data_IF_732909640434
#
_entry.id   IF_732909640434
#
_cell.length_a   1.000
_cell.length_b   1.000
_cell.length_c   1.000
_cell.angle_alpha   90.00
_cell.angle_beta   90.00
_cell.angle_gamma   90.00
#
_symmetry.space_group_name_H-M   'P 1'
#
loop_
_entity.id
_entity.type
_entity.pdbx_description
1 polymer ?
#
# COMPACT_ATOMS: atom_id res chain seq x y z
N UNK A 1 2.76 -4.05 -16.56
CA UNK A 1 3.38 -3.52 -14.95
C UNK A 1 3.17 -5.02 -14.42
N UNK A 2 4.03 -5.50 -13.57
CA UNK A 2 4.50 -6.55 -12.44
C UNK A 2 3.05 -6.69 -11.13
N UNK A 3 3.17 -7.38 -10.68
CA UNK A 3 2.50 -7.82 -9.64
C UNK A 3 2.55 -9.27 -8.38
N UNK A 4 2.02 -8.71 -7.55
CA UNK A 4 2.65 -9.96 -6.85
C UNK A 4 1.25 -10.61 -6.47
N UNK A 5 -0.15 -10.33 -6.53
CA UNK A 5 -0.88 -10.94 -6.07
C UNK A 5 -2.44 -11.70 -7.37
N UNK A 6 -2.98 -12.17 -7.60
CA UNK A 6 -3.61 -12.34 -8.94
C UNK A 6 -5.02 -11.65 -8.11
N UNK A 7 -5.78 -10.58 -9.07
CA UNK A 7 -6.89 -9.86 -8.30
C UNK A 7 -8.04 -10.75 -8.95
N UNK A 8 -8.66 -11.65 -8.86
CA UNK A 8 -9.58 -12.15 -9.73
C UNK A 8 -10.81 -12.36 -8.76
N UNK A 9 -10.96 -11.89 -7.61
CA UNK A 9 -11.95 -11.33 -6.50
C UNK A 9 -11.68 -10.39 -5.80
N UNK A 10 -13.05 -10.04 -4.75
CA UNK A 10 -12.69 -8.97 -3.88
C UNK A 10 -12.36 -9.67 -2.43
N UNK A 11 -11.15 -8.93 -1.87
CA UNK A 11 -10.54 -9.70 -0.96
C UNK A 11 -11.68 -9.24 0.61
N UNK A 12 -11.55 -10.37 1.27
CA UNK A 12 -12.11 -10.15 2.40
C UNK A 12 -11.43 -9.77 3.49
N UNK A 13 -11.09 -8.27 4.70
CA UNK A 13 -10.35 -8.05 5.73
C UNK A 13 -9.21 -8.45 6.01
N UNK A 14 -9.66 -10.39 6.39
CA UNK A 14 -8.63 -10.97 6.81
C UNK A 14 -7.47 -11.49 5.13
N UNK A 15 -7.68 -11.59 4.30
CA UNK A 15 -7.17 -11.63 2.96
C UNK A 15 -6.43 -10.21 2.38
N UNK A 16 -6.85 -9.49 2.58
CA UNK A 16 -6.74 -7.94 2.31
C UNK A 16 -5.73 -7.57 3.75
N UNK A 17 -5.87 -8.32 4.63
CA UNK A 17 -4.67 -7.86 5.85
C UNK A 17 -3.43 -9.08 5.67
N UNK A 18 -3.51 -9.58 5.23
CA UNK A 18 -2.56 -10.85 4.70
C UNK A 18 -1.93 -10.31 3.56
N UNK A 19 -2.59 -9.83 2.47
CA UNK A 19 -1.73 -9.30 1.43
C UNK A 19 -0.98 -8.33 1.53
N UNK A 20 -1.48 -7.19 2.84
CA UNK A 20 -0.55 -6.40 2.68
C UNK A 20 0.22 -6.35 3.94
N UNK A 21 0.42 -7.46 4.45
CA UNK A 21 1.55 -7.49 5.57
C UNK A 21 2.60 -8.72 4.89
N UNK A 22 2.18 -8.89 3.33
CA UNK A 22 2.80 -9.62 2.67
C UNK A 22 3.59 -8.88 1.92
N UNK A 23 3.26 -8.16 1.58
CA UNK A 23 4.05 -7.10 0.34
C UNK A 23 5.01 -5.65 1.60
N UNK A 24 4.17 -5.82 2.78
CA UNK A 24 5.63 -5.20 3.50
C UNK A 24 6.76 -5.91 3.99
N UNK A 25 6.28 -7.53 4.03
CA UNK A 25 7.28 -7.97 4.40
C UNK A 25 8.72 -8.18 3.10
N UNK A 26 7.92 -8.18 1.96
CA UNK A 26 8.93 -8.64 0.59
C UNK A 26 9.25 -7.19 0.03
N UNK A 27 8.90 -5.77 0.62
CA UNK A 27 9.67 -4.40 0.54
C UNK A 27 9.80 -3.85 1.94
N UNK A 28 10.41 -4.43 2.79
CA UNK A 28 10.52 -3.29 4.08
C UNK A 28 11.87 -2.28 3.81
N UNK A 29 12.17 -2.32 2.94
CA UNK A 29 13.21 -0.90 2.22
C UNK A 29 11.72 0.21 2.23
N UNK A 30 10.92 -0.29 1.73
CA UNK A 30 10.03 1.16 0.75
C UNK A 30 8.64 0.72 1.90
N UNK A 31 8.42 0.02 2.78
CA UNK A 31 7.10 0.35 2.81
C UNK A 31 7.46 -0.06 4.40
N UNK A 32 5.98 0.73 5.41
CA UNK A 32 6.03 0.48 6.56
C UNK A 32 4.49 0.67 6.23
N UNK A 33 3.85 -0.69 7.92
CA UNK A 33 2.21 -0.63 7.92
C UNK A 33 2.25 -0.46 9.80
N UNK A 34 1.00 0.07 9.51
CA UNK A 34 0.93 0.45 11.22
C UNK A 34 -0.79 0.53 11.73
N UNK A 35 -1.40 0.06 12.59
CA UNK A 35 -2.71 0.25 12.78
C UNK A 35 -3.34 2.16 13.03
N UNK A 36 -3.90 2.81 12.34
CA UNK A 36 -4.31 4.06 13.03
C UNK A 36 -5.50 4.11 14.16
N UNK A 37 -5.90 2.85 14.29
CA UNK A 37 -6.89 3.02 14.62
C UNK A 37 -7.94 1.91 14.80
N UNK A 38 -8.74 1.59 16.01
CA UNK A 38 -9.57 0.72 15.68
C UNK A 38 -10.81 0.37 15.42
N UNK A 39 -11.43 -0.05 14.45
CA UNK A 39 -12.89 0.50 14.23
C UNK A 39 -13.89 -0.17 15.40
N UNK A 40 -15.21 -0.15 15.13
CA UNK A 40 -16.15 -0.02 16.00
C UNK A 40 -16.32 -1.43 16.71
N UNK A 41 -15.99 -2.40 15.68
CA UNK A 41 -15.95 -3.88 15.99
C UNK A 41 -14.22 -4.69 16.34
N UNK A 42 -13.95 -3.28 16.32
CA UNK A 42 -12.22 -3.83 17.05
C UNK A 42 -11.06 -4.42 16.04
N UNK A 43 -11.82 -4.29 14.56
CA UNK A 43 -10.72 -4.54 13.31
C UNK A 43 -9.80 -3.68 13.48
N UNK A 44 -7.88 -3.65 12.83
CA UNK A 44 -7.58 -2.46 12.57
C UNK A 44 -7.94 -1.81 11.57
N UNK A 45 -7.32 -0.16 11.61
CA UNK A 45 -7.63 -0.17 10.65
C UNK A 45 -6.29 0.59 9.65
N UNK A 46 -5.86 0.22 9.07
CA UNK A 46 -4.21 -0.23 8.53
C UNK A 46 -4.16 0.90 7.48
N UNK A 47 -2.98 1.51 8.02
CA UNK A 47 -2.28 2.91 7.13
C UNK A 47 -0.72 2.01 6.05
N UNK A 48 -0.89 2.51 5.52
CA UNK A 48 1.00 2.15 4.97
C UNK A 48 1.64 3.06 3.97
N UNK A 49 2.83 3.54 4.47
CA UNK A 49 3.52 4.53 4.08
C UNK A 49 5.00 3.54 2.77
N UNK A 50 4.44 4.22 1.80
CA UNK A 50 5.52 3.57 0.27
C UNK A 50 6.12 4.99 0.39
N UNK A 51 7.58 4.71 0.48
CA UNK A 51 8.66 5.51 0.42
C UNK A 51 10.05 5.00 0.30
N UNK A 52 10.76 5.45 -0.30
CA UNK A 52 12.34 5.09 0.03
C UNK A 52 12.97 6.11 1.31
N UNK A 53 13.33 4.89 1.96
CA UNK A 53 13.88 5.06 3.40
C UNK A 53 15.52 5.69 3.21
N UNK A 54 15.91 5.17 1.97
CA UNK A 54 17.79 5.62 2.06
C UNK A 54 17.56 7.08 1.30
N UNK A 55 16.75 7.54 0.71
CA UNK A 55 16.53 9.20 0.03
C UNK A 55 15.71 9.98 1.04
N UNK A 56 15.97 10.50 2.14
CA UNK A 56 15.69 10.95 3.51
C UNK A 56 14.64 10.70 4.26
N UNK A 57 14.32 11.69 5.19
CA UNK A 57 13.02 11.73 6.11
C UNK A 57 11.81 11.60 5.05
N UNK A 58 10.86 10.91 5.26
CA UNK A 58 9.69 10.24 4.62
C UNK A 58 8.69 11.85 4.73
N UNK A 59 8.69 12.66 6.35
CA UNK A 59 8.06 13.71 6.42
C UNK A 59 8.88 14.84 5.29
N UNK A 60 9.68 14.82 5.03
CA UNK A 60 10.18 15.94 4.19
C UNK A 60 9.79 15.29 2.67
N UNK A 61 9.38 14.95 2.30
CA UNK A 61 9.03 14.60 0.87
C UNK A 61 7.25 15.23 1.02
N UNK A 62 6.45 15.63 -0.16
CA UNK A 62 5.43 15.93 -0.09
C UNK A 62 4.50 14.55 -0.60
N UNK A 63 3.39 14.31 0.25
CA UNK A 63 2.81 13.13 0.16
C UNK A 63 1.83 12.92 -0.88
N UNK A 64 1.29 11.85 -1.52
CA UNK A 64 -0.06 11.32 -2.32
C UNK A 64 -1.30 10.72 -1.12
N UNK A 65 -1.67 10.60 -0.60
CA UNK A 65 -3.11 9.75 0.20
C UNK A 65 -4.03 9.44 -0.72
N UNK A 66 -4.10 8.01 -0.04
CA UNK A 66 -5.26 7.33 -0.72
C UNK A 66 -5.85 6.48 0.09
N UNK A 67 -7.02 6.93 0.17
CA UNK A 67 -8.06 6.36 0.91
C UNK A 67 -9.01 5.56 0.26
N UNK A 68 -9.58 4.42 0.38
CA UNK A 68 -10.62 3.49 -0.18
C UNK A 68 -11.24 3.26 0.69
N UNK A 69 -12.27 2.31 0.15
CA UNK A 69 -13.87 1.53 0.44
C UNK A 69 -14.01 2.03 1.59
N UNK A 70 -14.09 3.43 1.87
CA UNK A 70 -14.71 4.06 3.23
C UNK A 70 -16.41 3.54 3.26
N UNK A 71 -16.90 3.77 2.07
CA UNK A 71 -18.03 2.97 1.28
C UNK A 71 -17.94 1.77 2.14
N UNK A 72 -18.23 0.62 2.42
CA UNK A 72 -18.50 -0.88 2.46
C UNK A 72 -18.66 -1.54 1.57
N UNK A 73 -20.00 -1.04 0.81
CA UNK A 73 -19.92 -1.72 -0.42
C UNK A 73 -19.44 -1.44 -1.54
N UNK A 74 -18.59 -0.49 -1.84
CA UNK A 74 -17.98 -0.14 -2.66
C UNK A 74 -16.46 -1.24 -2.69
N UNK A 75 -16.54 -1.92 -3.00
CA UNK A 75 -15.41 -3.05 -2.68
C UNK A 75 -14.10 -3.02 -4.24
N UNK A 76 -14.31 -2.61 -5.01
CA UNK A 76 -13.82 -1.75 -6.17
C UNK A 76 -12.49 -1.15 -5.50
N UNK A 77 -13.50 -0.06 -4.51
CA UNK A 77 -12.12 0.43 -4.00
C UNK A 77 -10.74 -0.20 -3.41
N UNK A 78 -10.69 -0.91 -2.18
CA UNK A 78 -9.89 -1.48 -1.76
C UNK A 78 -9.02 -2.39 -2.73
N UNK A 79 -9.48 -3.07 -3.47
CA UNK A 79 -8.59 -3.52 -4.29
C UNK A 79 -8.05 -2.61 -5.16
N UNK A 80 -8.63 -1.68 -6.02
CA UNK A 80 -7.41 -0.56 -6.72
C UNK A 80 -6.28 0.18 -5.41
N UNK A 81 -6.74 0.24 -4.33
CA UNK A 81 -5.71 0.64 -3.34
C UNK A 81 -4.46 -0.46 -3.21
N UNK A 82 -4.65 -1.35 -3.11
CA UNK A 82 -3.50 -2.74 -2.94
C UNK A 82 -3.28 -2.93 -4.54
N UNK A 83 -3.57 -2.99 -5.40
CA UNK A 83 -3.04 -3.03 -7.07
C UNK A 83 -2.05 -1.65 -6.67
N UNK A 84 -2.37 -0.64 -6.54
CA UNK A 84 -1.75 0.85 -6.89
C UNK A 84 -0.68 0.34 -6.00
N UNK A 85 -0.84 -0.21 -4.92
CA UNK A 85 0.61 -0.25 -4.02
C UNK A 85 1.87 -1.12 -4.32
N UNK A 86 0.84 -2.44 -4.65
CA UNK A 86 1.58 -3.36 -5.27
C UNK A 86 2.47 -2.88 -6.58
N UNK A 87 1.94 -2.81 -7.87
CA UNK A 87 2.54 -2.52 -8.76
C UNK A 87 3.77 -1.05 -8.45
N UNK A 88 3.59 -0.32 -7.14
CA UNK A 88 4.43 0.47 -7.06
C UNK A 88 5.35 -0.10 -6.35
N UNK A 89 5.61 -0.76 -5.53
CA UNK A 89 6.52 -2.12 -5.25
C UNK A 89 7.24 -2.71 -6.06
N UNK A 90 6.72 -3.71 -6.82
CA UNK A 90 7.39 -4.89 -7.61
C UNK A 90 7.54 -4.19 -9.02
N UNK A 91 7.79 -2.86 -9.44
CA UNK A 91 8.62 -2.76 -10.15
C UNK A 91 9.26 -1.21 -9.74
N UNK A 92 9.82 -0.96 -8.89
CA UNK A 92 10.53 -0.21 -8.26
C UNK A 92 11.93 -0.56 -8.46
N UNK A 93 12.70 0.03 -8.74
CA UNK A 93 13.88 0.06 -9.94
C UNK A 93 14.13 -0.63 -11.00
N UNK A 94 12.63 -1.29 -11.60
CA UNK A 94 12.97 -1.29 -12.88
C UNK A 94 12.32 0.23 -13.87
N UNK A 95 10.98 0.18 -13.24
CA UNK A 95 10.52 1.14 -14.17
C UNK A 95 10.44 2.69 -13.06
N UNK A 96 11.64 3.59 -14.16
CA UNK A 96 12.30 5.07 -13.77
C UNK A 96 11.29 5.90 -13.35
N UNK A 97 9.78 5.95 -14.28
CA UNK A 97 8.51 6.89 -13.30
C UNK A 97 7.84 6.14 -12.17
N UNK A 98 7.92 4.79 -11.73
CA UNK A 98 7.52 4.75 -10.84
C UNK A 98 8.42 4.47 -9.76
N UNK A 99 9.84 4.17 -9.50
CA UNK A 99 11.39 4.64 -8.88
C UNK A 99 11.11 6.37 -8.57
N UNK A 100 10.98 6.97 -9.64
CA UNK A 100 11.17 8.31 -8.63
C UNK A 100 10.10 8.53 -8.21
N UNK A 101 8.33 8.42 -8.07
CA UNK A 101 7.55 8.38 -6.95
C UNK A 101 8.15 7.90 -5.71
N UNK A 102 8.30 6.63 -5.80
CA UNK A 102 9.02 6.58 -4.52
C UNK A 102 10.30 6.87 -3.70
N UNK A 103 10.99 7.25 -4.45
CA UNK A 103 12.28 8.37 -4.59
C UNK A 103 11.82 9.80 -3.92
N UNK A 104 11.33 10.20 -4.52
CA UNK A 104 11.07 11.63 -4.37
C UNK A 104 9.34 12.13 -3.41
N UNK A 105 8.67 10.79 -3.87
CA UNK A 105 7.15 10.95 -2.93
C UNK A 105 7.21 10.14 -1.77
N UNK A 106 6.19 10.34 -0.67
CA UNK A 106 5.49 9.37 0.17
C UNK A 106 4.10 9.00 0.06
#
# INVERSE_FOLDING_TARGET
MKTTFQYDHYYTYSELTEALQTLVKNHPDLLAMESICKSEKGRDVWALTLTNKQTGDPLAKPAFYIDANTHAGEVTGSMAALHTLDVLCTNYGEDAQLTRLADTLT
#
